data_IF_045254057113
#
_entry.id   IF_045254057113
#
_cell.length_a   1.000
_cell.length_b   1.000
_cell.length_c   1.000
_cell.angle_alpha   90.00
_cell.angle_beta   90.00
_cell.angle_gamma   90.00
#
_symmetry.space_group_name_H-M   'P 1'
#
loop_
_entity.id
_entity.type
_entity.pdbx_description
1 polymer ?
#
# COMPACT_ATOMS: atom_id res chain seq x y z
N UNK A 1 -9.31 -33.56 -4.40
CA UNK A 1 -10.05 -32.68 -4.69
C UNK A 1 -10.27 -32.08 -3.31
N UNK A 2 -9.76 -32.36 -2.08
CA UNK A 2 -10.13 -31.58 -1.03
C UNK A 2 -9.73 -30.23 -0.33
N UNK A 3 -8.32 -29.95 -1.08
CA UNK A 3 -7.46 -29.02 -0.56
C UNK A 3 -7.96 -27.27 -1.42
N UNK A 4 -8.88 -27.58 -2.23
CA UNK A 4 -8.83 -26.01 -2.93
C UNK A 4 -10.40 -25.16 -2.15
N UNK A 5 -10.93 -26.12 -1.57
CA UNK A 5 -12.50 -25.38 -1.02
C UNK A 5 -12.01 -25.37 0.72
N UNK A 6 -11.24 -25.58 0.85
CA UNK A 6 -10.27 -24.84 2.82
C UNK A 6 -9.67 -23.82 2.43
N UNK A 7 -9.28 -23.44 0.67
CA UNK A 7 -8.53 -21.86 0.44
C UNK A 7 -9.44 -21.06 0.47
N UNK A 8 -10.78 -21.41 -0.33
CA UNK A 8 -11.64 -20.36 -0.67
C UNK A 8 -12.37 -20.00 0.24
N UNK A 9 -12.59 -20.35 1.64
CA UNK A 9 -13.34 -20.18 2.43
C UNK A 9 -12.69 -19.56 3.84
N UNK A 10 -11.31 -19.37 4.05
CA UNK A 10 -10.33 -18.08 4.93
C UNK A 10 -10.26 -17.57 3.74
N UNK A 11 -10.55 -17.64 2.43
CA UNK A 11 -10.28 -16.34 1.40
C UNK A 11 -11.60 -15.08 1.74
N UNK A 12 -12.48 -15.78 1.77
CA UNK A 12 -13.56 -15.65 2.01
C UNK A 12 -14.06 -14.65 3.01
N UNK A 13 -13.35 -15.33 4.49
CA UNK A 13 -13.89 -14.55 5.89
C UNK A 13 -12.66 -13.33 5.76
N UNK A 14 -11.51 -13.38 5.53
CA UNK A 14 -10.46 -12.52 5.79
C UNK A 14 -10.99 -11.19 5.14
N UNK A 15 -11.62 -11.59 3.92
CA UNK A 15 -11.80 -10.16 2.66
C UNK A 15 -12.90 -9.39 3.72
N UNK A 16 -13.75 -9.98 4.10
CA UNK A 16 -15.36 -9.49 4.72
C UNK A 16 -15.18 -8.98 6.10
N UNK A 17 -14.07 -8.92 6.68
CA UNK A 17 -12.95 -8.68 8.13
C UNK A 17 -12.61 -7.32 7.99
N UNK A 18 -11.45 -7.37 6.86
CA UNK A 18 -10.91 -6.44 6.04
C UNK A 18 -11.82 -5.11 5.95
N UNK A 19 -13.12 -5.64 4.66
CA UNK A 19 -14.06 -4.72 4.12
C UNK A 19 -14.56 -3.95 5.62
N UNK A 20 -15.07 -4.93 6.32
CA UNK A 20 -15.72 -4.08 7.18
C UNK A 20 -14.91 -2.93 8.14
N UNK A 21 -13.45 -3.43 8.87
CA UNK A 21 -12.42 -2.73 9.27
C UNK A 21 -12.24 -1.64 8.75
N UNK A 22 -12.07 -1.26 7.11
CA UNK A 22 -11.71 -0.20 6.73
C UNK A 22 -12.68 0.21 5.46
N UNK A 23 -13.76 -0.18 4.66
CA UNK A 23 -14.73 -0.22 3.87
C UNK A 23 -13.90 0.10 2.88
N UNK A 24 -14.20 1.54 2.13
CA UNK A 24 -14.17 1.81 1.09
C UNK A 24 -12.62 1.99 0.95
N UNK A 25 -11.82 2.34 1.59
CA UNK A 25 -10.28 2.15 1.69
C UNK A 25 -9.72 1.07 1.33
N UNK A 26 -10.14 -0.61 1.72
CA UNK A 26 -9.69 -1.41 1.55
C UNK A 26 -10.13 -1.98 -0.07
N UNK A 27 -11.69 -1.42 -0.74
CA UNK A 27 -11.66 -1.53 -2.00
C UNK A 27 -11.00 -1.37 -3.16
N UNK A 28 -10.83 -0.22 -2.68
CA UNK A 28 -9.97 1.07 -3.34
C UNK A 28 -8.12 0.27 -3.04
N UNK A 29 -7.99 -0.01 -2.02
CA UNK A 29 -6.62 -0.65 -2.06
C UNK A 29 -6.41 -1.84 -2.77
N UNK A 30 -7.21 -2.63 -2.68
CA UNK A 30 -7.62 -3.99 -3.46
C UNK A 30 -7.23 -3.72 -5.58
N UNK A 31 -8.41 -2.65 -5.66
CA UNK A 31 -7.66 -2.00 -6.80
C UNK A 31 -6.21 -1.67 -7.28
N UNK A 32 -6.00 -1.36 -6.65
CA UNK A 32 -4.42 -0.43 -6.78
C UNK A 32 -3.48 -1.52 -6.65
N UNK A 33 -3.65 -2.55 -6.11
CA UNK A 33 -2.41 -3.65 -5.95
C UNK A 33 -2.96 -4.63 -7.30
N UNK A 34 -4.17 -4.76 -7.80
CA UNK A 34 -4.47 -6.00 -8.91
C UNK A 34 -3.95 -4.99 -10.42
N UNK A 35 -4.04 -3.78 -10.35
CA UNK A 35 -3.64 -2.86 -11.15
C UNK A 35 -2.20 -2.60 -11.32
N UNK A 36 -1.11 -3.55 -10.07
CA UNK A 36 0.16 -3.42 -10.12
C UNK A 36 0.42 -2.25 -9.60
N UNK A 37 -0.08 -1.47 -9.33
CA UNK A 37 -0.27 0.08 -8.88
C UNK A 37 1.17 -0.25 -7.40
N UNK A 38 1.88 -0.86 -6.98
CA UNK A 38 2.54 -0.57 -5.90
C UNK A 38 3.99 -1.04 -6.39
N UNK A 39 5.22 -0.39 -6.51
CA UNK A 39 6.57 -0.38 -5.90
C UNK A 39 6.96 -0.58 -5.01
N UNK A 40 7.95 -1.01 -4.45
CA UNK A 40 8.50 -1.16 -3.30
C UNK A 40 10.40 -0.68 -3.76
N UNK A 41 10.85 0.47 -3.13
CA UNK A 41 11.91 0.87 -3.57
C UNK A 41 13.12 0.88 -2.41
N UNK A 42 14.02 -0.30 -2.66
CA UNK A 42 14.94 -0.58 -1.55
C UNK A 42 16.36 -0.16 -2.12
N UNK A 43 17.22 0.74 -1.01
CA UNK A 43 18.28 1.44 -0.95
C UNK A 43 18.92 -0.02 -0.47
N UNK A 44 20.26 -0.40 -1.94
CA UNK A 44 21.43 -1.40 -0.92
C UNK A 44 22.78 -0.29 -0.49
N UNK A 45 23.23 -0.66 0.05
CA UNK A 45 23.17 -1.35 0.87
C UNK A 45 22.29 -1.79 1.93
N UNK A 46 21.97 -0.77 2.89
CA UNK A 46 20.74 -0.26 3.88
C UNK A 46 19.79 -1.50 4.25
N UNK A 47 19.32 -1.86 3.07
CA UNK A 47 18.07 -2.61 2.86
C UNK A 47 16.53 -1.69 3.60
N UNK A 48 16.80 -0.16 3.59
CA UNK A 48 15.78 0.67 3.57
C UNK A 48 14.92 0.71 3.11
N UNK A 49 13.41 0.72 3.15
CA UNK A 49 12.85 0.78 2.08
C UNK A 49 11.86 1.80 1.76
N UNK A 50 11.04 2.27 0.43
CA UNK A 50 9.86 3.13 0.74
C UNK A 50 8.99 2.69 -0.40
N UNK A 51 7.72 2.53 -0.40
CA UNK A 51 6.67 2.34 -0.86
C UNK A 51 6.05 3.66 -1.96
N UNK A 52 6.13 3.39 -3.19
CA UNK A 52 5.67 3.85 -4.01
C UNK A 52 4.34 3.92 -4.73
N UNK A 53 3.23 4.81 -4.35
CA UNK A 53 1.60 3.89 -4.40
C UNK A 53 1.18 4.73 -5.81
N UNK A 54 0.67 3.99 -6.87
CA UNK A 54 -0.66 5.02 -7.56
C UNK A 54 -1.79 5.66 -6.89
N UNK A 55 -1.98 6.68 -7.45
CA UNK A 55 -2.91 7.23 -7.23
C UNK A 55 -4.36 6.93 -7.98
N UNK A 56 -5.66 7.61 -7.89
CA UNK A 56 -6.93 7.14 -9.06
C UNK A 56 -6.91 7.90 -9.61
N UNK A 57 -5.89 8.89 -9.64
CA UNK A 57 -6.42 10.74 -10.63
C UNK A 57 -5.59 10.55 -11.84
N UNK A 58 -6.40 11.29 -12.57
CA UNK A 58 -6.05 10.92 -14.28
C UNK A 58 -4.93 11.56 -14.42
N UNK A 59 -4.01 12.05 -13.50
CA UNK A 59 -2.88 12.82 -13.68
C UNK A 59 -1.64 11.20 -13.45
N UNK A 60 -2.02 10.01 -13.19
CA UNK A 60 -0.93 9.04 -12.50
C UNK A 60 -0.63 9.59 -11.57
N UNK A 61 -0.91 10.26 -10.71
CA UNK A 61 0.30 10.59 -9.41
C UNK A 61 0.94 9.37 -8.71
N UNK A 62 1.68 9.35 -7.88
CA UNK A 62 2.68 8.62 -6.88
C UNK A 62 2.78 9.20 -6.05
N UNK A 63 2.24 8.57 -4.60
CA UNK A 63 2.40 8.84 -3.62
C UNK A 63 3.65 7.52 -2.87
N UNK A 64 4.97 8.38 -2.09
CA UNK A 64 5.64 7.61 -1.32
C UNK A 64 4.44 7.38 0.05
N UNK A 65 4.98 5.92 0.51
CA UNK A 65 4.14 5.80 1.71
C UNK A 65 5.36 4.98 2.27
N UNK A 66 4.95 5.17 3.98
CA UNK A 66 5.21 4.14 5.03
C UNK A 66 4.08 3.50 5.40
N UNK A 67 4.32 2.36 5.54
CA UNK A 67 2.87 1.96 5.43
C UNK A 67 2.17 1.66 6.92
N UNK A 68 2.99 1.71 7.96
CA UNK A 68 3.07 1.73 9.19
C UNK A 68 2.53 3.42 9.57
N UNK A 69 3.04 4.47 8.77
CA UNK A 69 3.47 5.63 9.46
C UNK A 69 2.93 6.68 8.81
N UNK A 70 3.49 6.81 7.53
CA UNK A 70 2.82 7.81 6.91
C UNK A 70 2.29 8.01 5.38
N UNK A 71 1.29 8.57 5.11
CA UNK A 71 1.50 8.76 3.33
C UNK A 71 1.25 9.61 2.78
N UNK A 72 2.24 9.98 1.62
CA UNK A 72 1.66 11.71 1.21
C UNK A 72 0.61 12.09 0.46
N UNK A 73 -0.49 11.00 0.80
CA UNK A 73 -1.88 11.69 -0.02
C UNK A 73 -2.89 12.57 1.20
N UNK A 74 -3.68 13.20 0.39
CA UNK A 74 -4.19 14.27 1.36
C UNK A 74 -5.10 13.51 2.45
N UNK A 75 -5.63 12.18 2.10
CA UNK A 75 -6.40 11.53 2.66
C UNK A 75 -5.79 11.20 4.01
N UNK A 76 -4.40 10.29 4.25
CA UNK A 76 -4.26 10.38 5.64
C UNK A 76 -3.73 11.53 5.97
N UNK A 77 -3.63 12.89 5.39
CA UNK A 77 -3.44 14.02 6.66
C UNK A 77 -4.81 14.61 7.01
N UNK A 78 -5.46 13.95 6.55
CA UNK A 78 -7.24 14.59 6.66
C UNK A 78 -7.30 13.31 7.39
N UNK A 79 -8.53 12.96 6.97
CA UNK A 79 -8.98 11.68 7.08
C UNK A 79 -8.37 10.93 8.57
N UNK A 80 -7.47 10.59 8.76
CA UNK A 80 -6.60 9.84 9.81
C UNK A 80 -5.46 10.72 10.65
N UNK A 81 -4.84 11.78 10.06
CA UNK A 81 -4.02 12.31 11.60
C UNK A 81 -5.03 13.65 11.78
N UNK A 82 -5.44 14.40 11.03
CA UNK A 82 -6.21 15.33 11.35
C UNK A 82 -7.87 14.95 12.52
N UNK A 83 -8.72 14.72 11.79
CA UNK A 83 -10.23 13.77 12.12
C UNK A 83 -10.44 12.41 13.00
N UNK A 84 -8.83 11.56 13.19
CA UNK A 84 -9.25 10.25 13.34
C UNK A 84 -9.76 9.36 12.86
N UNK A 85 -10.99 9.69 12.17
CA UNK A 85 -12.06 9.17 11.11
C UNK A 85 -11.99 7.82 10.60
N UNK A 86 -10.51 7.59 10.16
CA UNK A 86 -10.29 6.60 9.39
C UNK A 86 -8.36 5.94 9.81
N UNK A 87 -8.91 4.63 10.15
CA UNK A 87 -7.07 3.92 10.45
C UNK A 87 -6.37 3.60 9.72
N UNK A 88 -6.25 3.71 8.29
CA UNK A 88 -5.20 3.94 7.21
C UNK A 88 -5.92 4.56 5.79
N UNK A 89 -4.82 4.93 5.30
CA UNK A 89 -5.90 5.85 3.76
C UNK A 89 -5.46 4.46 3.01
N UNK A 90 -6.45 4.20 1.63
CA UNK A 90 -6.26 3.26 0.83
C UNK A 90 -4.49 2.88 0.35
N UNK A 91 -3.83 3.79 0.31
CA UNK A 91 -2.33 3.81 -0.59
C UNK A 91 -1.41 2.65 0.94
N UNK A 92 -1.77 3.01 2.16
CA UNK A 92 -0.84 2.18 3.35
C UNK A 92 -1.53 0.47 3.18
N UNK A 93 -2.60 0.74 3.13
CA UNK A 93 -3.58 -0.98 2.74
C UNK A 93 -2.87 -1.32 1.54
N UNK A 94 -2.77 -0.40 0.07
CA UNK A 94 -2.39 -1.15 -1.17
C UNK A 94 -1.19 -1.73 -0.92
N UNK A 95 -0.13 -1.22 -0.25
CA UNK A 95 1.28 -1.64 0.60
C UNK A 95 1.17 -2.50 0.68
N UNK A 96 0.21 -2.36 2.11
CA UNK A 96 0.30 -3.77 3.31
C UNK A 96 0.42 -4.97 1.83
N UNK A 97 -1.04 -4.92 1.60
CA UNK A 97 -1.60 -5.97 0.94
C UNK A 97 -0.65 -6.59 -0.44
N UNK A 98 -0.35 -5.64 -0.95
CA UNK A 98 1.22 -5.77 -2.11
C UNK A 98 2.43 -6.31 -1.08
N UNK A 99 2.67 -6.04 -0.56
CA UNK A 99 3.84 -6.72 0.56
C UNK A 99 3.55 -8.10 1.16
N UNK A 100 2.63 -8.33 1.74
CA UNK A 100 1.71 -9.50 2.21
C UNK A 100 1.78 -10.86 1.44
N UNK A 101 1.18 -9.91 -0.19
CA UNK A 101 0.95 -10.50 -1.50
C UNK A 101 2.45 -11.02 -2.18
N UNK A 102 3.32 -10.61 -2.19
CA UNK A 102 4.12 -10.88 -2.49
C UNK A 102 4.36 -10.07 -4.59
N UNK A 103 3.06 -9.21 -4.12
CA UNK A 103 2.53 -8.65 -5.67
C UNK A 103 2.97 -6.91 -5.98
N UNK A 104 4.16 -6.11 -4.85
CA UNK A 104 4.64 -5.30 -5.44
C UNK A 104 5.88 -5.42 -6.52
N UNK A 105 6.51 -3.88 -7.18
CA UNK A 105 7.10 -4.43 -8.07
C UNK A 105 8.35 -3.82 -7.24
N UNK A 106 9.48 -5.01 -7.30
CA UNK A 106 10.73 -4.70 -6.52
C UNK A 106 11.74 -3.88 -7.43
N UNK A 107 12.06 -2.45 -6.58
CA UNK A 107 13.29 -1.48 -7.28
C UNK A 107 14.07 -1.44 -6.54
N UNK A 108 15.53 -1.78 -7.15
CA UNK A 108 16.91 -1.57 -6.12
C UNK A 108 17.75 -0.43 -7.08
N UNK A 109 17.72 0.25 -5.75
CA UNK A 109 18.36 1.62 -6.17
C UNK A 109 19.57 1.81 -4.78
N UNK A 110 20.61 2.91 -5.31
CA UNK A 110 21.52 3.05 -4.28
C UNK A 110 21.45 3.78 -3.16
N UNK A 111 21.38 3.83 -1.19
CA UNK A 111 20.94 4.24 -0.71
C UNK A 111 21.09 5.82 -0.89
N UNK A 112 22.31 6.61 -2.24
CA UNK A 112 22.26 7.95 -2.09
C UNK A 112 20.88 7.84 -3.37
N UNK A 113 20.87 6.78 -4.33
CA UNK A 113 19.48 7.23 -4.43
C UNK A 113 18.28 7.64 -3.64
N UNK A 114 18.23 6.41 -2.76
CA UNK A 114 16.95 6.70 -2.32
C UNK A 114 16.50 7.52 -1.34
N UNK A 115 17.79 8.54 -0.86
CA UNK A 115 18.24 9.71 0.31
C UNK A 115 17.65 10.33 -0.97
N UNK A 116 17.98 10.71 -2.34
CA UNK A 116 17.44 12.19 -3.11
C UNK A 116 15.74 11.84 -3.17
N UNK A 117 15.56 10.50 -3.33
CA UNK A 117 14.22 10.29 -4.24
C UNK A 117 13.43 10.87 -2.12
N UNK A 118 13.69 10.69 -1.16
CA UNK A 118 12.69 11.04 -0.47
C UNK A 118 13.53 12.42 0.20
N UNK A 119 14.18 13.36 -0.35
CA UNK A 119 14.47 14.60 0.24
C UNK A 119 13.60 15.43 0.11
N UNK A 120 12.47 15.06 -1.03
CA UNK A 120 11.37 16.38 -1.21
C UNK A 120 10.05 15.45 -0.59
N UNK A 121 10.32 14.88 0.27
CA UNK A 121 8.91 14.41 0.83
C UNK A 121 7.97 15.56 1.45
#
# INVERSE_FOLDING_TARGET
MARIYWGYLSLFWYKSSLHFLFGKNFERATKIVDQRGVKRITGEPSGRSVFQVLGESRRKEEYFCFPENYCGCYSFFYDIVNRGEQLCCKHQLAARLAASLGACIEVKVSDEQLVILLSNL
#
